data_IF_419476253659
#
_entry.id   IF_419476253659
#
_cell.length_a   1.000
_cell.length_b   1.000
_cell.length_c   1.000
_cell.angle_alpha   90.00
_cell.angle_beta   90.00
_cell.angle_gamma   90.00
#
_symmetry.space_group_name_H-M   'P 1'
#
loop_
_entity.id
_entity.type
_entity.pdbx_description
1 polymer ?
#
# COMPACT_ATOMS: atom_id res chain seq x y z
N UNK A 1 -17.57 -25.21 -6.45
CA UNK A 1 -17.79 -23.76 -6.86
C UNK A 1 -17.14 -23.12 -7.25
N UNK A 2 -16.68 -22.76 -8.62
CA UNK A 2 -15.64 -21.96 -9.30
C UNK A 2 -16.48 -20.40 -9.87
N UNK A 3 -16.54 -19.15 -8.81
CA UNK A 3 -17.37 -18.17 -9.27
C UNK A 3 -16.53 -17.53 -10.17
N UNK A 4 -16.72 -17.72 -11.64
CA UNK A 4 -16.27 -16.57 -12.77
C UNK A 4 -17.20 -15.72 -13.01
N UNK A 5 -16.30 -14.48 -12.14
CA UNK A 5 -16.71 -13.19 -11.91
C UNK A 5 -16.61 -12.87 -13.09
N UNK A 6 -17.26 -11.68 -13.73
CA UNK A 6 -16.93 -11.10 -15.03
C UNK A 6 -15.55 -10.07 -14.71
N UNK A 7 -14.34 -10.32 -14.82
CA UNK A 7 -13.59 -9.69 -14.96
C UNK A 7 -12.84 -8.37 -15.43
N UNK A 8 -13.60 -7.40 -14.59
CA UNK A 8 -13.55 -5.92 -14.58
C UNK A 8 -12.20 -5.48 -13.87
N UNK A 9 -11.58 -4.39 -15.26
CA UNK A 9 -10.15 -4.34 -14.78
C UNK A 9 -10.16 -4.23 -13.08
N UNK A 10 -9.12 -4.05 -11.81
CA UNK A 10 -9.17 -3.93 -10.32
C UNK A 10 -8.87 -2.61 -10.63
N UNK A 11 -9.85 -1.96 -10.90
CA UNK A 11 -9.34 -0.46 -10.69
C UNK A 11 -8.81 0.34 -9.22
N UNK A 12 -9.78 -0.40 -8.20
CA UNK A 12 -9.24 -0.18 -6.60
C UNK A 12 -7.94 -0.52 -6.42
N UNK A 13 -7.28 -1.22 -6.79
CA UNK A 13 -6.12 -2.28 -6.87
C UNK A 13 -5.05 -1.55 -7.89
N UNK A 14 -5.55 -0.95 -8.35
CA UNK A 14 -4.59 -0.41 -9.35
C UNK A 14 -4.18 1.33 -9.10
N UNK A 15 -5.12 1.83 -8.71
CA UNK A 15 -5.11 3.33 -7.97
C UNK A 15 -4.15 3.10 -6.63
N UNK A 16 -4.69 1.93 -5.81
CA UNK A 16 -3.94 1.90 -5.04
C UNK A 16 -2.13 1.58 -5.04
N UNK A 17 -1.85 1.01 -5.96
CA UNK A 17 -0.80 0.13 -6.52
C UNK A 17 -0.18 2.12 -7.21
N UNK A 18 -0.75 2.59 -7.91
CA UNK A 18 0.12 4.02 -7.91
C UNK A 18 0.39 5.03 -7.28
N UNK A 19 -0.87 4.75 -5.92
CA UNK A 19 -0.44 5.70 -4.89
C UNK A 19 0.91 5.39 -4.06
N UNK A 20 0.93 3.84 -4.12
CA UNK A 20 2.16 2.99 -3.15
C UNK A 20 3.42 3.63 -3.74
N UNK A 21 3.04 3.40 -5.19
CA UNK A 21 4.60 3.60 -6.01
C UNK A 21 5.14 4.76 -6.09
N UNK A 22 3.88 6.06 -5.93
CA UNK A 22 4.13 7.42 -5.81
C UNK A 22 4.80 7.29 -4.48
N UNK A 23 4.06 7.69 -3.56
CA UNK A 23 4.85 7.87 -2.31
C UNK A 23 6.27 6.89 -1.85
N UNK A 24 6.24 5.76 -2.44
CA UNK A 24 7.96 5.22 -2.04
C UNK A 24 8.55 6.15 -2.80
N UNK A 25 8.25 6.46 -3.95
CA UNK A 25 8.95 6.82 -5.10
C UNK A 25 9.79 8.25 -4.58
N UNK A 26 8.84 9.24 -3.57
CA UNK A 26 8.75 10.54 -3.20
C UNK A 26 9.57 9.82 -1.50
N UNK A 27 9.30 9.06 -1.03
CA UNK A 27 9.98 8.82 -0.06
C UNK A 27 11.47 8.63 -0.36
N UNK A 28 11.49 7.98 -1.62
CA UNK A 28 12.94 7.58 -1.28
C UNK A 28 13.92 8.81 -2.07
N UNK A 29 13.07 10.34 -2.22
CA UNK A 29 13.97 11.39 -2.97
C UNK A 29 14.09 12.22 -2.25
N UNK A 30 13.35 12.32 -0.71
CA UNK A 30 13.47 13.26 0.08
C UNK A 30 14.75 13.01 1.39
N UNK A 31 15.36 13.77 1.45
CA UNK A 31 15.95 13.87 2.61
C UNK A 31 15.70 13.51 4.11
N UNK A 32 15.49 12.39 4.78
CA UNK A 32 14.87 12.37 5.66
C UNK A 32 16.01 12.29 7.13
N UNK A 33 15.30 12.69 8.49
CA UNK A 33 16.26 12.82 9.27
C UNK A 33 16.32 11.43 9.43
N UNK A 34 17.60 11.20 10.59
CA UNK A 34 17.90 9.54 11.22
C UNK A 34 16.55 9.28 11.95
N UNK A 35 16.01 8.35 11.86
CA UNK A 35 15.24 7.30 12.47
C UNK A 35 15.45 6.11 13.46
N UNK A 36 15.20 5.45 13.98
CA UNK A 36 15.26 4.34 14.58
C UNK A 36 16.32 3.32 14.21
N UNK A 37 17.16 2.27 14.95
CA UNK A 37 18.13 1.56 14.20
C UNK A 37 18.56 1.50 13.13
N UNK A 38 19.48 3.17 13.00
CA UNK A 38 20.12 3.55 12.01
C UNK A 38 19.70 3.41 10.56
N UNK A 39 18.34 3.41 10.77
CA UNK A 39 17.22 3.62 9.24
C UNK A 39 16.11 5.08 9.23
N UNK A 40 16.48 5.59 8.44
CA UNK A 40 15.53 6.95 7.67
C UNK A 40 14.09 6.80 8.04
N UNK A 41 13.26 8.12 8.89
CA UNK A 41 12.23 8.10 8.68
C UNK A 41 11.49 7.53 7.68
N UNK A 42 11.89 7.86 6.24
CA UNK A 42 11.34 7.45 4.87
C UNK A 42 11.11 5.75 4.93
N UNK A 43 11.98 5.03 5.79
CA UNK A 43 11.93 3.73 5.56
C UNK A 43 10.54 3.27 6.48
N UNK A 44 10.57 4.01 7.91
CA UNK A 44 9.95 3.41 8.83
C UNK A 44 8.54 3.64 8.02
N UNK A 45 8.14 4.91 7.49
CA UNK A 45 6.96 5.73 6.82
C UNK A 45 6.66 4.31 5.98
N UNK A 46 7.25 3.94 4.65
CA UNK A 46 7.10 3.30 4.28
C UNK A 46 6.47 1.86 4.61
N UNK A 47 7.07 1.34 5.78
CA UNK A 47 7.34 0.30 5.96
C UNK A 47 5.52 0.32 6.60
N UNK A 48 5.59 1.11 7.66
CA UNK A 48 4.61 0.91 8.40
C UNK A 48 3.13 1.26 7.68
N UNK A 49 3.06 2.20 6.77
CA UNK A 49 1.98 2.57 6.01
C UNK A 49 1.88 1.49 5.22
N UNK A 50 2.51 1.01 4.22
CA UNK A 50 2.68 -0.52 3.92
C UNK A 50 1.55 -2.26 4.80
N UNK A 51 1.99 -1.61 5.81
CA UNK A 51 1.17 -2.45 6.87
C UNK A 51 -0.64 -2.32 6.82
N UNK A 52 -0.02 -1.14 7.10
CA UNK A 52 -1.70 0.03 7.38
C UNK A 52 -2.82 -0.66 6.00
N UNK A 53 -1.48 -0.56 5.08
CA UNK A 53 -2.57 -0.57 3.57
C UNK A 53 -3.26 -2.17 3.17
N UNK A 54 -2.12 -3.07 3.77
CA UNK A 54 -2.65 -4.21 3.67
C UNK A 54 -3.91 -4.80 4.66
N UNK A 55 -3.68 -3.69 5.99
CA UNK A 55 -4.77 -4.46 6.86
C UNK A 55 -5.95 -3.51 6.42
N UNK A 56 -5.88 -2.09 6.08
CA UNK A 56 -7.28 -1.66 5.34
C UNK A 56 -7.41 -2.41 4.38
N UNK A 57 -6.93 -2.67 3.15
CA UNK A 57 -7.22 -3.49 1.94
C UNK A 57 -8.01 -4.90 2.51
N UNK A 58 -7.58 -5.48 3.22
CA UNK A 58 -7.70 -7.01 3.69
C UNK A 58 -9.30 -6.40 4.73
N UNK A 59 -9.55 -5.88 5.11
CA UNK A 59 -10.42 -4.95 6.19
C UNK A 59 -11.61 -4.93 4.89
N UNK A 60 -11.56 -4.40 3.80
CA UNK A 60 -12.39 -3.83 2.85
C UNK A 60 -12.41 -5.30 2.11
N UNK A 61 -11.86 -6.12 1.67
CA UNK A 61 -12.25 -7.05 1.20
C UNK A 61 -13.32 -7.99 2.03
N UNK A 62 -12.60 -8.19 3.34
CA UNK A 62 -14.05 -9.03 4.06
C UNK A 62 -15.52 -8.11 4.18
N UNK A 63 -15.48 -7.15 4.61
CA UNK A 63 -16.68 -5.92 4.22
C UNK A 63 -17.24 -6.12 2.80
N UNK A 64 -16.50 -6.21 2.16
CA UNK A 64 -17.42 -5.97 0.42
C UNK A 64 -17.57 -7.08 -0.55
N UNK A 65 -16.75 -8.33 0.14
CA UNK A 65 -16.70 -9.26 -1.17
C UNK A 65 -15.58 -9.22 -1.95
N UNK A 66 -15.29 -7.80 -2.41
CA UNK A 66 -14.66 -7.58 -3.54
C UNK A 66 -12.60 -7.51 -3.05
#
# INVERSE_FOLDING_TARGET
MTRNRPEGFPWVSAVLMAVFVIGGSIGLTLDWPPGPANLDWGVWIVLYGGYVYLIAAAAFHIRTGR
#
